data_IF_056025009716
#
_entry.id   IF_056025009716
#
_cell.length_a   1.000
_cell.length_b   1.000
_cell.length_c   1.000
_cell.angle_alpha   90.00
_cell.angle_beta   90.00
_cell.angle_gamma   90.00
#
_symmetry.space_group_name_H-M   'P 1'
#
loop_
_entity.id
_entity.type
_entity.pdbx_description
1 polymer ?
#
# COMPACT_ATOMS: atom_id res chain seq x y z
N UNK A 1 -13.12 2.62 -3.68
CA UNK A 1 -12.25 1.30 -3.22
C UNK A 1 -12.10 1.84 -2.33
N UNK A 2 -12.04 1.38 -0.86
CA UNK A 2 -11.47 1.89 0.38
C UNK A 2 -9.67 1.07 0.57
N UNK A 3 -8.71 2.57 0.66
CA UNK A 3 -7.54 2.58 0.75
C UNK A 3 -6.94 1.46 1.87
N UNK A 4 -7.79 2.10 2.85
CA UNK A 4 -7.31 0.82 4.09
C UNK A 4 -7.04 -0.05 3.76
N UNK A 5 -8.31 -0.97 3.36
CA UNK A 5 -8.51 -2.02 2.50
C UNK A 5 -7.60 -2.68 1.93
N UNK A 6 -7.67 -1.57 0.85
CA UNK A 6 -6.30 -2.37 -0.12
C UNK A 6 -5.05 -2.09 0.32
N UNK A 7 -4.66 -1.36 0.94
CA UNK A 7 -3.41 -1.74 1.67
C UNK A 7 -3.03 -3.21 2.75
N UNK A 8 -4.06 -3.23 3.52
CA UNK A 8 -4.59 -4.27 3.95
C UNK A 8 -4.32 -5.55 3.35
N UNK A 9 -5.07 -5.63 2.17
CA UNK A 9 -4.83 -6.65 0.75
C UNK A 9 -3.31 -6.75 0.54
N UNK A 10 -2.97 -5.85 -0.04
CA UNK A 10 -1.68 -5.93 -0.41
C UNK A 10 -0.94 -6.61 0.55
N UNK A 11 -0.80 -5.93 2.09
CA UNK A 11 0.02 -6.41 2.87
C UNK A 11 0.12 -7.84 3.40
N UNK A 12 -1.29 -8.28 3.19
CA UNK A 12 -1.32 -9.54 3.30
C UNK A 12 -0.81 -10.76 2.13
N UNK A 13 -0.90 -10.01 0.89
CA UNK A 13 -0.67 -10.75 -0.02
C UNK A 13 0.75 -10.56 -0.27
N UNK A 14 2.05 -10.17 -0.08
CA UNK A 14 3.34 -9.78 0.50
C UNK A 14 3.29 -10.67 1.58
N UNK A 15 3.37 -10.67 2.80
CA UNK A 15 3.36 -11.34 3.83
C UNK A 15 2.64 -12.03 4.50
N UNK A 16 2.34 -13.48 3.86
CA UNK A 16 1.14 -13.98 3.97
C UNK A 16 0.88 -14.98 5.99
N UNK A 17 2.25 -14.75 6.23
CA UNK A 17 2.05 -14.78 7.85
C UNK A 17 2.56 -13.66 8.91
N UNK A 18 1.23 -13.22 9.56
CA UNK A 18 1.31 -11.38 10.28
C UNK A 18 1.38 -12.05 11.40
N UNK A 19 2.80 -11.72 12.10
CA UNK A 19 2.73 -12.10 13.63
C UNK A 19 2.33 -10.60 14.28
N UNK A 20 3.44 -9.99 14.28
CA UNK A 20 2.97 -8.04 14.70
C UNK A 20 2.46 -7.04 13.75
N UNK A 21 1.40 -7.77 12.95
CA UNK A 21 0.72 -6.32 12.14
C UNK A 21 -0.29 -5.77 12.27
N UNK A 22 -0.58 -4.91 12.43
CA UNK A 22 -1.70 -4.66 13.13
C UNK A 22 -2.63 -3.64 11.66
N UNK A 23 -3.54 -4.30 11.44
CA UNK A 23 -4.54 -3.51 10.53
C UNK A 23 -5.02 -2.09 11.01
N UNK A 24 -4.07 -0.78 9.38
CA UNK A 24 -4.33 0.23 9.93
C UNK A 24 -6.13 0.37 10.14
N UNK A 25 -6.71 1.84 10.68
CA UNK A 25 -7.70 1.78 10.41
C UNK A 25 -8.26 3.74 10.26
N UNK A 26 -6.97 4.01 10.34
CA UNK A 26 -7.13 5.52 9.98
C UNK A 26 -5.51 5.65 8.57
N UNK A 27 -6.32 7.07 7.96
CA UNK A 27 -5.35 7.63 6.91
C UNK A 27 -3.80 8.55 7.54
N UNK A 28 -4.49 8.49 9.09
CA UNK A 28 -3.02 8.96 9.77
C UNK A 28 -2.36 8.15 10.47
N UNK A 29 -2.17 6.66 10.06
CA UNK A 29 -1.40 5.60 10.85
C UNK A 29 0.17 5.99 10.11
N UNK A 30 1.06 6.01 10.79
CA UNK A 30 2.50 6.35 9.90
C UNK A 30 2.73 4.32 9.59
N UNK A 31 3.90 4.60 8.69
CA UNK A 31 4.61 3.32 8.13
C UNK A 31 5.70 3.24 8.72
N UNK A 32 5.31 3.27 10.31
CA UNK A 32 6.80 3.01 11.36
C UNK A 32 6.19 1.48 11.69
N UNK A 33 7.52 0.70 12.31
CA UNK A 33 7.06 -0.75 12.74
C UNK A 33 6.37 -0.91 14.07
N UNK A 34 6.22 -0.10 14.92
CA UNK A 34 5.83 0.48 15.95
C UNK A 34 4.54 0.57 15.89
N UNK A 35 4.16 1.48 14.60
CA UNK A 35 2.06 1.62 14.38
C UNK A 35 1.73 0.06 14.12
N UNK A 36 2.29 -0.41 12.75
CA UNK A 36 1.44 -1.10 11.93
C UNK A 36 2.53 -2.68 12.12
N UNK A 37 3.20 -2.95 12.64
CA UNK A 37 4.49 -3.69 13.14
C UNK A 37 4.88 -4.44 11.27
N UNK A 38 5.46 -3.67 10.71
CA UNK A 38 6.11 -3.96 9.34
C UNK A 38 7.33 -3.37 9.41
N UNK A 39 8.44 -4.45 9.21
CA UNK A 39 9.70 -3.74 8.90
C UNK A 39 9.91 -2.97 7.37
N UNK A 40 10.99 -2.38 6.86
CA UNK A 40 11.19 -1.13 6.32
C UNK A 40 11.17 -2.29 4.74
N UNK A 41 11.46 -3.68 4.28
CA UNK A 41 11.37 -4.85 3.43
C UNK A 41 9.90 -5.05 3.20
N UNK A 42 9.41 -5.28 4.03
CA UNK A 42 7.29 -5.62 4.25
C UNK A 42 7.05 -4.26 3.37
N UNK A 43 7.69 -2.79 4.11
CA UNK A 43 6.50 -1.69 3.87
C UNK A 43 6.81 -1.55 2.10
N UNK A 44 8.60 -1.63 1.60
CA UNK A 44 8.72 -1.59 0.34
C UNK A 44 7.84 -2.22 -0.65
N UNK A 45 7.66 -3.46 -0.55
CA UNK A 45 7.23 -4.07 -0.95
C UNK A 45 5.82 -4.13 -1.21
N UNK A 46 4.96 -3.64 0.06
CA UNK A 46 3.27 -3.48 -0.34
C UNK A 46 3.40 -2.32 -1.24
N UNK A 47 4.30 -0.98 -0.96
CA UNK A 47 4.39 0.02 -1.94
C UNK A 47 4.80 -0.36 -3.17
N UNK A 48 5.08 -1.45 -3.49
CA UNK A 48 5.77 -1.28 -4.73
C UNK A 48 3.95 -2.59 -5.68
N UNK A 49 3.55 -2.58 -4.82
CA UNK A 49 2.59 -4.18 -5.33
C UNK A 49 1.41 -2.68 -5.09
N UNK A 50 1.09 -1.77 -4.25
CA UNK A 50 0.34 -0.38 -5.11
C UNK A 50 0.63 0.30 -5.76
N UNK A 51 1.91 0.86 -6.05
CA UNK A 51 1.88 1.37 -6.98
C UNK A 51 1.99 0.26 -8.73
N UNK A 52 2.05 -0.98 -8.58
CA UNK A 52 1.41 -1.28 -9.54
C UNK A 52 -0.20 -1.13 -10.22
N UNK A 53 -0.51 -1.43 -8.93
CA UNK A 53 -2.36 -1.75 -8.77
C UNK A 53 -2.61 -0.17 -9.60
N UNK A 54 -2.38 0.84 -8.89
CA UNK A 54 -2.06 2.31 -9.64
C UNK A 54 -1.63 2.34 -10.77
N UNK A 55 -0.73 1.82 -11.24
CA UNK A 55 -0.17 2.02 -12.57
C UNK A 55 1.30 3.25 -12.85
N UNK A 56 1.51 3.21 -11.08
CA UNK A 56 2.26 4.31 -10.91
C UNK A 56 4.32 3.90 -11.49
N UNK A 57 4.57 4.61 -12.31
CA UNK A 57 6.12 3.99 -13.31
C UNK A 57 7.06 3.96 -12.03
N UNK A 58 7.50 2.67 -12.51
CA UNK A 58 8.73 2.19 -11.19
C UNK A 58 9.98 2.69 -10.43
N UNK A 59 10.12 4.32 -11.88
CA UNK A 59 11.17 5.24 -11.69
C UNK A 59 10.53 6.05 -10.66
N UNK A 60 9.71 6.01 -10.16
CA UNK A 60 8.92 7.06 -9.19
C UNK A 60 8.54 6.22 -7.56
N UNK A 61 8.90 5.15 -7.84
CA UNK A 61 9.00 4.15 -6.28
C UNK A 61 9.45 4.71 -5.02
N UNK A 62 10.72 5.38 -5.49
CA UNK A 62 11.60 5.79 -4.34
C UNK A 62 11.29 7.15 -3.92
N UNK A 63 10.00 8.08 -4.46
CA UNK A 63 9.70 9.38 -4.34
C UNK A 63 8.47 9.14 -3.89
N UNK A 64 8.23 7.56 -3.37
CA UNK A 64 6.29 7.43 -2.64
C UNK A 64 6.85 7.93 -1.17
N UNK A 65 5.88 8.78 -0.49
CA UNK A 65 6.09 9.41 1.13
C UNK A 65 5.85 7.92 1.86
N UNK A 66 6.27 8.25 2.96
CA UNK A 66 6.80 7.05 3.64
C UNK A 66 5.82 7.58 5.08
N UNK A 67 5.57 9.18 5.48
CA UNK A 67 4.90 9.13 6.33
C UNK A 67 4.05 9.11 7.33
N UNK A 68 2.86 8.77 6.17
CA UNK A 68 1.37 8.49 6.57
C UNK A 68 1.06 7.54 5.79
N UNK A 69 -0.30 6.84 5.65
CA UNK A 69 -0.91 5.92 4.78
C UNK A 69 -1.50 7.37 3.82
N UNK A 70 -2.16 8.34 4.86
CA UNK A 70 -2.75 9.24 3.83
C UNK A 70 -2.01 9.95 2.65
N UNK A 71 -0.60 9.74 3.20
CA UNK A 71 0.21 10.37 2.30
C UNK A 71 0.68 9.75 1.07
N UNK A 72 0.83 8.27 1.14
CA UNK A 72 0.90 7.18 0.02
C UNK A 72 -0.45 7.54 -0.65
N UNK A 73 -1.06 7.40 -0.30
CA UNK A 73 -2.99 7.68 -0.81
C UNK A 73 -2.68 9.16 -1.69
N UNK A 74 -2.60 9.56 -1.39
CA UNK A 74 -2.27 11.41 -2.26
C UNK A 74 -1.41 10.68 -3.63
N UNK A 75 -0.20 10.31 -3.12
CA UNK A 75 1.08 10.15 -4.31
C UNK A 75 -0.01 9.30 -4.84
N UNK A 76 -0.25 7.93 -5.12
CA UNK A 76 -0.68 7.49 -6.30
C UNK A 76 -1.96 7.96 -6.14
N UNK A 77 -2.75 9.04 -6.05
CA UNK A 77 -4.31 9.52 -6.83
C UNK A 77 -3.74 11.14 -7.70
N UNK A 78 -2.32 11.44 -6.88
CA UNK A 78 -1.86 12.33 -8.41
C UNK A 78 -1.20 11.74 -9.47
N UNK A 79 -0.33 10.23 -9.06
CA UNK A 79 0.84 10.00 -10.24
C UNK A 79 0.22 8.84 -10.79
N UNK A 80 -1.42 8.17 -10.59
CA UNK A 80 -1.69 7.23 -10.98
C UNK A 80 -2.42 7.55 -12.63
N UNK A 81 -2.28 6.09 -13.25
CA UNK A 81 -2.53 6.12 -14.63
C UNK A 81 -3.56 4.99 -14.61
N UNK A 82 -4.23 4.49 -13.80
CA UNK A 82 -5.16 3.40 -13.73
C UNK A 82 -5.69 3.41 -12.26
N UNK A 83 -7.28 2.99 -12.50
CA UNK A 83 -8.02 2.25 -11.26
C UNK A 83 -8.80 1.84 -11.18
N UNK A 84 -9.00 1.20 -9.85
CA UNK A 84 -10.23 -0.08 -9.85
C UNK A 84 -11.45 0.29 -8.43
N UNK A 85 -11.95 -0.28 -9.14
CA UNK A 85 -13.47 0.02 -8.37
C UNK A 85 -13.50 -0.76 -6.93
N UNK A 86 -13.09 -2.11 -7.21
CA UNK A 86 -12.83 -2.79 -6.02
C UNK A 86 -11.74 -3.03 -5.60
N UNK A 87 -11.57 -4.33 -4.41
CA UNK A 87 -10.31 -4.86 -4.12
C UNK A 87 -9.92 -5.62 -4.45
N UNK A 88 -10.54 -7.07 -4.76
CA UNK A 88 -10.86 -7.97 -5.52
C UNK A 88 -9.94 -7.67 -7.06
N UNK A 89 -11.04 -6.57 -7.86
CA UNK A 89 -9.91 -6.06 -9.23
C UNK A 89 -8.60 -5.58 -9.08
N UNK A 90 -8.77 -5.45 -8.41
CA UNK A 90 -7.00 -4.57 -8.12
C UNK A 90 -6.24 -5.32 -7.80
N UNK A 91 -6.64 -6.65 -6.86
CA UNK A 91 -5.72 -7.49 -6.61
C UNK A 91 -5.38 -8.55 -8.08
N UNK A 92 -6.50 -8.49 -8.48
CA UNK A 92 -6.05 -9.95 -9.86
C UNK A 92 -5.30 -8.92 -10.72
N UNK A 93 -5.04 -7.77 -10.88
CA UNK A 93 -4.20 -6.99 -11.83
C UNK A 93 -2.88 -7.29 -11.86
N UNK A 94 -2.51 -7.54 -10.34
CA UNK A 94 -0.82 -7.43 -9.58
C UNK A 94 -0.98 -9.28 -9.77
N UNK A 95 -1.52 -10.34 -10.25
CA UNK A 95 -1.72 -11.37 -9.45
C UNK A 95 -1.45 -12.51 -10.71
#
# INVERSE_FOLDING_TARGET
>A
MDFLELFDACVRDVKPRLEKYTTPTSLETTLSEEDIGLDSLDVTLTLVLISDIYGVPESQDFDIPTSSLGAVYDYMLENKTQDFDTIEAAMESVT
#
